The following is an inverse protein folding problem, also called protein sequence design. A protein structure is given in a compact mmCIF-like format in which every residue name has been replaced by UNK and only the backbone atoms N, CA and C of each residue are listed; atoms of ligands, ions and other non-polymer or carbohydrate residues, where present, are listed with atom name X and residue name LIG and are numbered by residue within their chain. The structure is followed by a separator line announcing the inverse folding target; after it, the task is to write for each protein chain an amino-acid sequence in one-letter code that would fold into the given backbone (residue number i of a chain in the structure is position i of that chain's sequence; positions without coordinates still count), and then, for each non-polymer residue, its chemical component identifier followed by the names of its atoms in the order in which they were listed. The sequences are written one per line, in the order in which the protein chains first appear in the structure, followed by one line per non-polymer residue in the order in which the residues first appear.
data_IF_304643693858
#
_entry.id   IF_304643693858
#
_cell.length_a   1.000
_cell.length_b   1.000
_cell.length_c   1.000
_cell.angle_alpha   90.00
_cell.angle_beta   90.00
_cell.angle_gamma   90.00
#
_symmetry.space_group_name_H-M   'P 1'
#
loop_
_entity.id
_entity.type
_entity.pdbx_description
1 polymer ?
#
# COMPACT_ATOMS: atom_id res chain seq x y z
N UNK A 1 10.21 8.40 15.76
CA UNK A 1 9.58 7.47 16.35
C UNK A 1 8.42 6.46 16.02
N UNK A 2 8.75 5.27 14.97
CA UNK A 2 7.65 4.86 13.93
C UNK A 2 6.66 3.68 15.03
N UNK A 3 5.61 4.47 15.54
CA UNK A 3 4.74 3.38 15.75
C UNK A 3 4.30 2.50 14.57
N UNK A 4 4.79 0.87 15.10
CA UNK A 4 4.13 0.08 14.34
C UNK A 4 2.63 -0.04 14.22
N UNK A 5 2.17 0.12 13.31
CA UNK A 5 0.80 -0.99 13.55
C UNK A 5 0.49 -1.87 13.80
N UNK A 6 0.00 -1.98 15.30
CA UNK A 6 0.31 -3.44 15.48
C UNK A 6 -1.63 -3.87 15.99
N UNK A 7 -1.53 -4.83 15.38
CA UNK A 7 -3.28 -5.87 15.66
C UNK A 7 -2.94 -6.41 16.81
N UNK A 8 -4.40 -5.93 17.70
CA UNK A 8 -4.21 -6.63 19.46
C UNK A 8 -4.12 -8.14 18.65
N UNK A 9 -4.08 -8.86 19.70
CA UNK A 9 -3.79 -10.40 20.03
C UNK A 9 -4.87 -10.87 19.28
N UNK A 10 -6.23 -10.54 19.32
CA UNK A 10 -7.47 -11.56 18.68
C UNK A 10 -8.49 -9.87 18.64
N UNK A 11 -9.52 -10.27 17.82
CA UNK A 11 -10.47 -9.75 17.38
C UNK A 11 -11.74 -10.19 17.49
N UNK A 12 -12.59 -9.63 18.84
CA UNK A 12 -13.28 -9.61 19.99
C UNK A 12 -14.83 -9.45 18.92
N UNK A 13 -15.02 -8.61 18.28
CA UNK A 13 -16.48 -7.67 17.58
C UNK A 13 -16.43 -7.70 15.89
N UNK A 14 -17.47 -7.42 15.26
CA UNK A 14 -17.31 -6.57 13.93
C UNK A 14 -17.13 -5.63 14.14
N UNK A 15 -17.29 -4.58 15.21
CA UNK A 15 -16.86 -3.04 15.18
C UNK A 15 -15.36 -3.08 15.25
N UNK A 16 -14.83 -3.74 15.72
CA UNK A 16 -13.11 -3.92 16.48
C UNK A 16 -13.09 -4.57 14.54
N UNK A 17 -13.47 -5.82 13.74
CA UNK A 17 -13.09 -5.88 12.60
C UNK A 17 -13.49 -4.77 11.36
N UNK A 18 -14.06 -4.04 11.41
CA UNK A 18 -14.65 -2.83 10.59
C UNK A 18 -13.26 -1.91 10.70
N UNK A 19 -13.02 -1.99 12.22
CA UNK A 19 -12.14 -0.77 12.47
C UNK A 19 -10.78 -1.00 11.54
N UNK A 20 -10.45 -2.42 11.69
CA UNK A 20 -9.37 -2.89 11.16
C UNK A 20 -9.04 -3.03 9.64
N UNK A 21 -10.54 -2.96 9.17
CA UNK A 21 -10.92 -3.15 7.87
C UNK A 21 -10.25 -2.06 7.12
N UNK A 22 -11.00 -0.79 7.77
CA UNK A 22 -10.78 0.89 7.44
C UNK A 22 -9.47 1.35 7.50
N UNK A 23 -8.51 0.63 8.66
CA UNK A 23 -7.00 0.91 8.88
C UNK A 23 -6.24 0.64 7.65
N UNK A 24 -6.86 -1.20 7.26
CA UNK A 24 -6.13 -1.53 5.86
C UNK A 24 -6.59 -0.62 4.89
N UNK A 25 -7.48 0.11 4.15
CA UNK A 25 -7.92 1.06 3.36
C UNK A 25 -7.18 1.77 3.48
N UNK A 26 -7.00 2.52 4.85
CA UNK A 26 -5.64 3.88 4.97
C UNK A 26 -4.54 3.50 4.38
N UNK A 27 -3.88 2.09 4.91
CA UNK A 27 -2.83 1.75 4.38
C UNK A 27 -2.91 1.67 2.81
N UNK A 28 -3.68 0.97 1.96
CA UNK A 28 -3.42 1.19 0.63
C UNK A 28 -3.91 2.84 -0.12
N UNK A 29 -4.32 3.71 0.37
CA UNK A 29 -4.41 4.94 -0.16
C UNK A 29 -3.27 5.91 -0.04
N UNK A 30 -2.27 5.14 1.54
CA UNK A 30 -1.23 5.67 1.17
C UNK A 30 -0.45 5.00 0.59
N UNK A 31 -0.43 4.14 0.16
CA UNK A 31 0.52 3.45 -0.91
C UNK A 31 0.45 3.95 -2.45
N UNK A 32 -1.07 3.75 -2.43
CA UNK A 32 -1.52 4.33 -3.80
C UNK A 32 -1.25 6.00 -4.40
N UNK A 33 -1.40 6.95 -3.01
CA UNK A 33 -1.01 8.43 -3.15
C UNK A 33 0.34 8.30 -2.91
N UNK A 34 1.04 7.53 -2.63
CA UNK A 34 2.64 7.54 -2.69
C UNK A 34 3.56 7.58 -3.83
N UNK A 35 2.96 6.62 -4.45
CA UNK A 35 2.98 5.86 -5.63
C UNK A 35 2.83 6.82 -7.46
N UNK A 36 1.36 7.37 -6.69
CA UNK A 36 1.15 8.43 -7.84
C UNK A 36 1.91 9.64 -7.98
N UNK A 37 1.98 10.38 -6.51
CA UNK A 37 2.88 10.84 -6.26
C UNK A 37 4.73 10.75 -6.67
N UNK A 38 5.40 9.86 -6.67
CA UNK A 38 6.33 9.84 -7.08
C UNK A 38 6.57 9.59 -8.56
N UNK A 39 5.61 9.10 -10.02
CA UNK A 39 5.31 9.48 -10.64
C UNK A 39 5.31 10.52 -11.47
N UNK A 40 4.33 11.37 -10.76
CA UNK A 40 4.19 12.43 -10.96
C UNK A 40 5.79 13.23 -11.04
N UNK A 41 6.71 13.34 -9.91
CA UNK A 41 7.95 13.76 -10.14
C UNK A 41 8.57 13.26 -10.66
N UNK A 42 8.53 11.80 -11.29
CA UNK A 42 9.67 11.60 -12.12
C UNK A 42 9.45 11.96 -13.68
N UNK A 43 8.09 12.34 -14.01
CA UNK A 43 7.28 13.08 -15.07
C UNK A 43 8.17 14.43 -15.63
N UNK A 44 7.81 15.39 -14.20
CA UNK A 44 8.51 16.86 -14.29
C UNK A 44 9.97 17.19 -14.34
N UNK A 45 10.56 15.98 -14.10
CA UNK A 45 12.13 16.49 -14.20
C UNK A 45 12.76 15.86 -15.89
N UNK A 46 11.95 14.90 -16.27
CA UNK A 46 12.27 14.66 -17.89
C UNK A 46 11.72 15.86 -18.74
N UNK A 47 10.78 16.63 -18.29
CA UNK A 47 10.54 17.23 -19.21
C UNK A 47 11.26 19.34 -19.03
N UNK A 48 12.28 18.65 -18.12
CA UNK A 48 13.06 19.75 -17.77
C UNK A 48 14.57 20.01 -18.57
N UNK A 49 15.09 18.76 -18.72
CA UNK A 49 16.21 18.15 -19.34
C UNK A 49 16.59 18.60 -20.93
N UNK A 50 17.09 19.60 -21.12
CA UNK A 50 17.68 19.72 -22.40
C UNK A 50 18.54 18.64 -22.23
N UNK A 51 18.09 17.68 -23.83
CA UNK A 51 18.77 17.00 -24.11
C UNK A 51 20.68 16.91 -24.37
N UNK A 52 21.58 16.63 -23.81
CA UNK A 52 23.01 16.77 -23.92
C UNK A 52 23.36 15.35 -23.89
N UNK A 53 24.00 14.88 -25.45
CA UNK A 53 24.22 13.72 -25.60
C UNK A 53 25.59 12.79 -24.85
N UNK A 54 25.34 13.11 -23.21
CA UNK A 54 26.22 12.57 -22.13
C UNK A 54 25.31 11.99 -21.17
N UNK A 55 24.27 12.44 -21.12
CA UNK A 55 23.32 11.55 -20.23
C UNK A 55 23.01 10.31 -20.35
N UNK A 56 23.26 9.28 -20.63
CA UNK A 56 22.73 8.00 -20.67
C UNK A 56 22.22 7.85 -19.04
N UNK A 57 21.18 8.31 -18.93
CA UNK A 57 19.75 8.05 -18.51
C UNK A 57 19.37 7.03 -18.58
N UNK A 58 19.36 5.61 -17.52
CA UNK A 58 18.97 4.22 -18.02
C UNK A 58 17.58 4.11 -17.90
N UNK A 59 17.27 4.57 -19.20
CA UNK A 59 15.76 4.71 -19.53
C UNK A 59 14.96 3.51 -19.38
N UNK A 60 15.74 2.15 -19.44
CA UNK A 60 14.78 1.11 -19.07
C UNK A 60 14.79 0.76 -17.55
N UNK A 61 15.54 1.33 -16.43
CA UNK A 61 15.38 1.98 -15.16
C UNK A 61 14.24 2.55 -14.92
N UNK A 62 14.22 3.19 -15.77
CA UNK A 62 12.79 4.55 -15.35
C UNK A 62 11.68 4.04 -15.45
N UNK A 63 11.80 3.12 -16.61
CA UNK A 63 10.58 2.11 -17.17
C UNK A 63 9.98 1.33 -16.54
N UNK A 64 11.12 0.61 -15.70
CA UNK A 64 11.08 -0.49 -14.74
C UNK A 64 10.01 0.01 -13.28
N UNK A 65 10.82 1.49 -13.25
CA UNK A 65 9.92 2.00 -11.99
C UNK A 65 8.95 2.68 -12.03
N UNK A 66 8.37 2.84 -13.51
CA UNK A 66 7.27 2.97 -13.71
C UNK A 66 6.47 2.29 -13.82
N UNK A 67 6.58 1.37 -14.37
CA UNK A 67 5.69 -0.03 -14.32
C UNK A 67 5.48 -0.14 -12.77
N UNK A 68 6.64 -0.59 -12.04
CA UNK A 68 5.86 -0.72 -10.76
C UNK A 68 5.16 -0.03 -9.87
N UNK A 69 5.49 1.68 -10.35
CA UNK A 69 4.56 2.51 -9.18
C UNK A 69 3.17 2.22 -10.11
N UNK A 70 2.81 2.25 -11.47
CA UNK A 70 1.74 1.83 -11.67
C UNK A 70 1.06 0.89 -11.50
N UNK A 71 1.50 -0.45 -10.92
CA UNK A 71 1.34 -1.52 -10.26
C UNK A 71 0.57 -1.67 -9.34
N UNK A 72 1.31 -0.58 -8.38
CA UNK A 72 1.53 -0.61 -6.82
C UNK A 72 0.09 0.30 -6.93
N UNK A 73 -0.37 1.35 -8.11
CA UNK A 73 -1.45 1.96 -7.72
C UNK A 73 -2.28 1.22 -7.79
N UNK A 74 -2.27 0.81 -8.85
CA UNK A 74 -3.91 -0.05 -9.26
C UNK A 74 -4.23 -1.28 -8.38
N UNK A 75 -3.03 -2.04 -7.72
CA UNK A 75 -3.21 -3.07 -6.43
C UNK A 75 -4.18 -2.39 -5.73
N UNK A 76 -3.37 -1.06 -5.29
CA UNK A 76 -3.61 -0.67 -3.86
C UNK A 76 -5.44 -0.13 -4.23
N UNK A 77 -5.68 0.37 -5.15
CA UNK A 77 -6.60 0.72 -5.47
C UNK A 77 -8.24 -0.55 -5.16
N UNK A 78 -6.99 -1.23 -5.50
CA UNK A 78 -8.37 -2.90 -6.16
C UNK A 78 -8.39 -3.32 -4.78
N UNK A 79 -7.36 -3.42 -3.89
CA UNK A 79 -7.41 -3.61 -2.66
C UNK A 79 -8.21 -3.13 -1.86
N UNK A 80 -8.48 -1.38 -1.58
CA UNK A 80 -9.33 -1.18 -1.37
C UNK A 80 -11.02 -1.53 -1.62
N UNK A 81 -11.27 -1.59 -2.98
CA UNK A 81 -12.04 -2.33 -3.33
C UNK A 81 -12.75 -3.46 -2.33
N UNK A 82 -11.68 -4.33 -2.75
CA UNK A 82 -12.12 -5.64 -1.83
C UNK A 82 -12.06 -5.60 -0.28
N UNK A 83 -11.80 -4.41 0.40
CA UNK A 83 -12.16 -4.43 1.45
C UNK A 83 -13.21 -3.33 2.12
N UNK A 84 -13.71 -2.56 0.96
CA UNK A 84 -14.76 -2.09 1.11
C UNK A 84 -16.51 -2.86 1.09
N UNK A 85 -15.68 -3.76 0.18
CA UNK A 85 -17.23 -4.68 -0.07
C UNK A 85 -17.09 -5.42 1.20
N UNK A 86 -16.39 -5.62 2.18
CA UNK A 86 -16.05 -6.52 3.57
C UNK A 86 -16.78 -5.82 4.81
N UNK A 87 -16.34 -4.51 4.37
CA UNK A 87 -17.29 -3.27 4.98
C UNK A 87 -18.80 -3.39 4.86
N UNK A 88 -19.03 -3.42 4.08
CA UNK A 88 -20.28 -3.30 3.60
C UNK A 88 -21.26 -4.69 4.11
N UNK A 89 -20.53 -5.70 4.13
CA UNK A 89 -20.91 -7.08 4.03
C UNK A 89 -21.31 -7.02 6.28
N UNK A 90 -20.51 -5.74 6.67
CA UNK A 90 -20.65 -5.67 8.11
C UNK A 90 -21.28 -4.72 8.40
N UNK A 91 -22.69 -4.27 7.32
CA UNK A 91 -23.10 -3.12 7.64
C UNK A 91 -22.40 -1.88 8.46
N UNK A 92 -21.71 -1.38 7.76
CA UNK A 92 -20.93 -0.15 8.29
C UNK A 92 -20.34 0.65 7.06
N UNK A 93 -20.25 1.54 7.55
CA UNK A 93 -19.53 2.72 6.55
C UNK A 93 -17.88 2.53 6.28
N UNK A 94 -17.64 3.12 5.24
CA UNK A 94 -16.12 3.28 4.76
C UNK A 94 -15.58 4.77 5.09
N UNK A 95 -14.46 4.82 5.05
CA UNK A 95 -14.02 6.17 4.62
C UNK A 95 -13.69 6.46 3.06
N UNK A 96 -13.52 7.62 2.88
CA UNK A 96 -13.72 8.30 1.12
C UNK A 96 -11.96 8.40 1.33
N UNK A 97 -11.54 8.16 -0.30
CA UNK A 97 -10.01 8.31 -0.45
C UNK A 97 -9.58 9.91 -0.06
N UNK A 98 -10.63 10.53 -1.09
CA UNK A 98 -10.15 12.05 -0.75
C UNK A 98 -9.66 12.66 0.52
N UNK A 99 -10.47 12.02 1.51
CA UNK A 99 -10.11 12.73 2.72
C UNK A 99 -8.54 11.98 3.17
N UNK A 100 -8.14 10.75 3.19
CA UNK A 100 -6.89 10.15 3.09
C UNK A 100 -5.96 10.79 2.50
N UNK A 101 -6.02 11.08 1.17
CA UNK A 101 -5.03 11.98 0.15
C UNK A 101 -4.27 13.18 0.46
N UNK A 102 -5.28 13.58 1.36
CA UNK A 102 -5.28 15.04 1.77
C UNK A 102 -4.21 15.14 2.78
N UNK A 103 -4.89 14.25 4.12
CA UNK A 103 -4.28 13.96 5.32
C UNK A 103 -2.44 13.40 4.82
N UNK A 104 -2.40 12.62 4.21
CA UNK A 104 -1.15 11.87 3.60
C UNK A 104 0.14 12.93 3.23
N UNK A 105 -0.59 13.82 2.15
CA UNK A 105 0.01 15.12 1.58
C UNK A 105 0.21 16.12 2.84
N UNK A 106 -0.38 16.18 3.61
CA UNK A 106 -0.05 16.93 4.56
C UNK A 106 0.41 16.74 5.59
N UNK A 107 1.11 15.25 5.56
CA UNK A 107 2.05 14.44 7.23
C UNK A 107 3.36 14.21 6.14
N UNK A 108 2.99 14.00 4.85
CA UNK A 108 4.53 13.18 4.38
C UNK A 108 4.49 13.94 2.89
N UNK A 109 4.25 15.22 2.38
CA UNK A 109 4.10 15.82 1.53
C UNK A 109 5.40 16.72 1.67
N UNK A 110 6.09 16.87 2.61
CA UNK A 110 6.97 17.77 2.56
C UNK A 110 8.52 16.95 2.66
N UNK A 111 8.33 15.63 2.69
CA UNK A 111 9.83 14.89 2.23
C UNK A 111 9.67 14.74 0.83
N UNK A 112 10.80 15.55 0.12
CA UNK A 112 10.94 15.88 -1.01
C UNK A 112 11.71 14.37 -1.34
N UNK A 113 12.09 13.50 -1.58
CA UNK A 113 12.16 12.20 -2.16
C UNK A 113 13.04 12.36 -3.37
N UNK A 114 14.49 12.59 -4.01
CA UNK A 114 15.02 13.57 -4.46
C UNK A 114 15.21 12.61 -5.89
N UNK A 115 15.82 11.36 -4.80
CA UNK A 115 16.70 10.19 -5.39
C UNK A 115 15.82 8.98 -5.88
N UNK A 116 16.03 8.13 -6.59
CA UNK A 116 15.37 7.15 -7.58
C UNK A 116 15.49 5.85 -6.05
N UNK A 117 16.47 6.00 -5.35
CA UNK A 117 16.87 4.79 -4.62
C UNK A 117 16.05 5.18 -2.98
N UNK A 118 15.73 6.40 -2.91
CA UNK A 118 14.52 6.57 -1.97
C UNK A 118 13.40 6.50 -2.04
N UNK A 119 13.03 6.54 -3.67
CA UNK A 119 11.46 6.59 -4.15
C UNK A 119 11.26 4.71 -3.97
N UNK A 120 12.20 4.43 -4.21
CA UNK A 120 12.29 2.48 -3.74
C UNK A 120 12.23 1.78 -2.76
N UNK A 121 13.30 2.81 -1.64
CA UNK A 121 13.20 2.56 -0.45
C UNK A 121 11.78 2.63 0.36
N UNK A 122 11.44 3.97 0.10
CA UNK A 122 9.28 4.02 0.44
C UNK A 122 8.82 3.06 -0.34
N UNK A 123 8.39 3.11 -1.12
CA UNK A 123 7.66 1.78 -2.12
C UNK A 123 7.49 0.57 -1.18
N UNK A 124 9.34 0.51 -0.99
CA UNK A 124 9.03 -1.23 0.19
C UNK A 124 8.85 -0.78 1.83
N UNK A 125 8.51 0.05 2.09
CA UNK A 125 8.39 0.38 3.25
C UNK A 125 7.01 0.51 3.39
N UNK A 126 6.11 0.73 2.17
CA UNK A 126 5.01 1.14 2.37
C UNK A 126 4.23 -0.35 2.28
N UNK A 127 4.59 -0.77 0.95
CA UNK A 127 4.49 -2.83 0.47
C UNK A 127 4.41 -3.18 1.87
N UNK A 128 5.38 -3.45 2.99
CA UNK A 128 6.21 -4.30 3.74
C UNK A 128 5.17 -3.82 4.95
N UNK A 129 4.64 -2.56 4.64
CA UNK A 129 3.80 -2.07 6.45
C UNK A 129 2.49 -2.88 5.80
N UNK A 130 1.73 -2.95 4.77
CA UNK A 130 0.49 -2.83 4.40
C UNK A 130 0.58 -4.55 4.73
N UNK A 131 1.57 -5.44 4.20
CA UNK A 131 1.89 -6.80 4.14
C UNK A 131 2.05 -7.25 6.30
N UNK A 132 2.63 -6.97 6.35
CA UNK A 132 2.28 -6.81 7.78
C UNK A 132 1.09 -6.93 8.77
N UNK A 133 0.63 -5.46 8.15
CA UNK A 133 -0.75 -5.46 8.73
C UNK A 133 -1.70 -6.95 8.41
N UNK A 134 -1.77 -7.13 7.27
CA UNK A 134 -2.70 -8.12 6.70
C UNK A 134 -2.13 -9.33 7.59
N UNK A 135 -0.94 -9.95 7.46
CA UNK A 135 -0.75 -11.14 8.38
C UNK A 135 -1.13 -10.92 9.71
N UNK A 136 -0.21 -9.98 10.22
CA UNK A 136 -1.50 -9.39 12.04
C UNK A 136 -2.87 -9.43 12.15
N UNK A 137 -3.35 -9.44 10.99
CA UNK A 137 -5.08 -9.43 11.13
C UNK A 137 -5.59 -10.56 10.93
N UNK A 138 -5.02 -11.26 10.13
CA UNK A 138 -5.12 -12.58 9.64
C UNK A 138 -4.71 -13.35 11.12
N UNK A 139 -3.93 -13.42 12.05
CA UNK A 139 -3.86 -14.19 13.34
C UNK A 139 -4.56 -13.28 14.42
N UNK A 140 -4.65 -12.40 14.07
CA UNK A 140 -6.00 -12.27 15.38
C UNK A 140 -7.09 -12.40 14.92
N UNK A 141 -7.70 -12.75 13.78
CA UNK A 141 -8.95 -13.13 13.70
C UNK A 141 -8.96 -14.83 13.54
N UNK A 142 -8.10 -15.27 13.19
CA UNK A 142 -8.20 -16.51 13.60
C UNK A 142 -7.82 -16.97 15.00
N UNK A 143 -7.13 -16.32 15.56
CA UNK A 143 -7.39 -16.23 17.44
C UNK A 143 -8.42 -15.77 17.86
N UNK A 144 -9.44 -15.63 16.82
CA UNK A 144 -10.89 -14.62 17.83
C UNK A 144 -11.93 -16.09 17.94
N UNK A 145 -12.66 -16.07 18.48
CA UNK A 145 -13.32 -17.05 19.36
C UNK A 145 -14.92 -16.86 19.13
N UNK A 146 -14.98 -15.62 18.44
CA UNK A 146 -16.40 -15.00 18.16
C UNK A 146 -16.82 -15.29 16.73
N UNK A 147 -18.01 -15.82 16.69
CA UNK A 147 -18.79 -15.20 15.52
C UNK A 147 -18.61 -14.44 14.97
N UNK A 148 -18.51 -13.61 14.16
CA UNK A 148 -18.97 -12.85 12.89
C UNK A 148 -20.00 -12.44 12.41
N UNK A 149 -20.80 -11.70 12.05
CA UNK A 149 -21.82 -11.25 11.27
C UNK A 149 -21.51 -11.90 9.51
N UNK A 150 -20.18 -11.85 9.29
CA UNK A 150 -19.71 -11.88 7.90
C UNK A 150 -19.37 -13.46 7.71
N UNK A 151 -19.25 -14.07 6.83
CA UNK A 151 -18.86 -15.78 6.78
C UNK A 151 -16.88 -15.40 6.67
N UNK A 152 -16.66 -15.83 7.90
CA UNK A 152 -15.40 -16.16 8.28
C UNK A 152 -14.42 -16.78 7.32
N UNK A 153 -14.54 -17.79 6.48
CA UNK A 153 -13.74 -18.40 5.18
C UNK A 153 -13.74 -17.26 4.38
N UNK A 154 -14.57 -16.96 3.73
CA UNK A 154 -14.61 -15.69 2.68
C UNK A 154 -13.64 -14.57 3.37
N UNK A 155 -13.80 -14.20 4.52
CA UNK A 155 -12.91 -12.71 5.36
C UNK A 155 -11.46 -13.32 5.03
N UNK A 156 -11.25 -14.30 5.14
CA UNK A 156 -9.91 -14.86 5.31
C UNK A 156 -9.31 -15.13 4.01
N UNK A 157 -10.58 -15.64 3.34
CA UNK A 157 -9.79 -16.00 2.04
C UNK A 157 -9.66 -14.69 1.38
N UNK A 158 -10.31 -13.44 1.15
CA UNK A 158 -9.87 -12.44 0.71
C UNK A 158 -8.60 -11.49 1.49
N UNK A 159 -8.81 -11.46 2.81
CA UNK A 159 -7.29 -11.57 3.64
C UNK A 159 -5.88 -11.78 3.09
N UNK A 160 -5.85 -13.36 2.66
CA UNK A 160 -5.28 -14.20 2.77
C UNK A 160 -4.53 -13.59 0.71
N UNK A 161 -5.27 -13.43 0.26
CA UNK A 161 -4.94 -12.67 -1.42
C UNK A 161 -4.15 -11.51 -1.43
N UNK A 162 -4.48 -10.61 -0.61
CA UNK A 162 -4.16 -8.98 -0.11
C UNK A 162 -2.50 -9.81 0.85
N UNK A 163 -2.81 -10.09 0.98
CA UNK A 163 -1.34 -10.49 2.15
C UNK A 163 -0.65 -11.02 0.83
N UNK A 164 -0.96 -11.97 0.13
CA UNK A 164 -0.18 -12.41 -1.16
C UNK A 164 0.08 -11.43 -2.05
N UNK A 165 -0.63 -10.82 -2.41
CA UNK A 165 0.11 -9.58 -3.60
C UNK A 165 0.84 -8.70 -2.74
N UNK A 166 0.86 -8.29 -1.53
CA UNK A 166 1.73 -7.40 -1.10
C UNK A 166 2.97 -7.76 -0.51
N UNK A 167 3.22 -9.30 -0.82
CA UNK A 167 4.49 -10.09 -0.66
C UNK A 167 4.86 -10.04 -2.26
N UNK A 168 3.92 -9.88 -3.15
CA UNK A 168 4.72 -10.21 -4.39
C UNK A 168 5.29 -8.67 -4.88
N UNK A 169 4.01 -7.86 -4.12
CA UNK A 169 4.82 -6.08 -4.08
C UNK A 169 6.06 -5.93 -3.41
N UNK A 170 6.54 -6.36 -2.04
CA UNK A 170 7.10 -6.46 -1.74
C UNK A 170 8.53 -6.75 -2.22
N UNK A 171 8.26 -8.00 -3.07
CA UNK A 171 9.42 -9.20 -4.13
C UNK A 171 9.50 -8.11 -5.25
N UNK A 172 8.72 -6.99 -5.78
CA UNK A 172 9.37 -6.81 -7.08
C UNK A 172 10.02 -5.43 -7.02
N UNK A 173 9.94 -4.81 -5.70
CA UNK A 173 10.82 -3.65 -5.51
C UNK A 173 11.84 -4.21 -5.02
N UNK A 174 12.09 -5.05 -4.47
CA UNK A 174 13.60 -5.85 -3.60
C UNK A 174 14.26 -6.11 -4.81
N UNK A 175 13.73 -7.29 -5.85
CA UNK A 175 14.63 -7.45 -7.45
C UNK A 175 14.71 -6.25 -7.83
N UNK A 176 14.16 -4.94 -8.03
CA UNK A 176 14.34 -4.18 -8.49
C UNK A 176 15.87 -3.29 -8.05
N UNK A 177 15.79 -2.92 -6.61
CA UNK A 177 16.40 -2.74 -5.84
C UNK A 177 17.92 -3.63 -6.19
N UNK A 178 17.66 -4.90 -6.31
CA UNK A 178 19.43 -5.77 -6.59
C UNK A 178 19.43 -5.93 -7.69
N UNK A 179 18.79 -5.50 -9.08
CA UNK A 179 19.68 -5.21 -10.25
C UNK A 179 20.30 -4.52 -10.52
N UNK A 180 20.21 -3.20 -9.27
CA UNK A 180 20.88 -1.92 -9.39
C UNK A 180 22.55 -2.47 -8.60
N UNK A 181 22.34 -3.05 -7.50
CA UNK A 181 24.01 -3.50 -7.27
C UNK A 181 24.61 -4.24 -8.03
#
# INVERSE_FOLDING_TARGET
MERSVSVGQRVDSDRQLVRLLQIGIVLEEVVEARATKHRQSINTTADTTVPDDTTHGNTDNDDNLNTLLIDATKESARHRDQLEKLIDMLDAESIAFDTVETLVETQYGRTELEDFDDVLYDQLCNEETAYKFYDDLLTAIQASDVSFSIDRERLLDVLKRLKAEEAEGVEAVTNLMEQRK
#
